data_IF_886947909813
#
_entry.id   IF_886947909813
#
_cell.length_a   1.000
_cell.length_b   1.000
_cell.length_c   1.000
_cell.angle_alpha   90.00
_cell.angle_beta   90.00
_cell.angle_gamma   90.00
#
_symmetry.space_group_name_H-M   'P 1'
#
loop_
_entity.id
_entity.type
_entity.pdbx_description
1 polymer ?
#
# COMPACT_ATOMS: atom_id res chain seq x y z
N UNK A 1 -11.64 -16.13 -1.84
CA UNK A 1 -10.87 -16.29 -1.12
C UNK A 1 -9.63 -15.45 -0.65
N UNK A 2 -9.33 -14.58 0.44
CA UNK A 2 -7.87 -14.04 0.28
C UNK A 2 -7.04 -14.86 0.62
N UNK A 3 -5.61 -14.60 0.07
CA UNK A 3 -4.54 -15.03 0.71
C UNK A 3 -3.85 -14.66 1.34
N UNK A 4 -3.15 -15.43 2.23
CA UNK A 4 -2.52 -15.13 3.25
C UNK A 4 -1.41 -14.00 3.18
N UNK A 5 -0.85 -13.17 4.19
CA UNK A 5 0.25 -12.04 3.70
C UNK A 5 1.77 -12.60 3.53
N UNK A 6 1.55 -13.89 4.08
CA UNK A 6 2.68 -14.75 3.38
C UNK A 6 2.86 -15.10 2.06
N UNK A 7 1.81 -14.94 1.42
CA UNK A 7 1.99 -14.97 -0.18
C UNK A 7 2.55 -13.52 -0.95
N UNK A 8 2.41 -12.72 -0.56
CA UNK A 8 2.42 -11.22 -1.01
C UNK A 8 3.66 -10.63 -0.21
N UNK A 9 4.47 -11.54 0.38
CA UNK A 9 5.82 -10.62 1.06
C UNK A 9 6.42 -11.80 1.63
N UNK A 10 7.86 -12.03 1.74
CA UNK A 10 8.70 -13.19 1.68
C UNK A 10 8.77 -13.73 3.26
N UNK A 11 7.24 -13.19 4.03
CA UNK A 11 7.32 -13.58 5.41
C UNK A 11 7.04 -15.34 5.55
N UNK A 12 7.45 -15.92 6.18
CA UNK A 12 7.21 -17.15 6.68
C UNK A 12 6.50 -17.67 7.71
N UNK A 13 5.37 -18.58 8.18
CA UNK A 13 5.01 -19.00 8.86
C UNK A 13 5.94 -19.37 10.28
N UNK A 14 6.24 -18.64 11.75
CA UNK A 14 7.00 -18.93 12.40
C UNK A 14 8.46 -18.57 12.42
N UNK A 15 8.91 -17.76 11.17
CA UNK A 15 10.04 -16.93 10.69
C UNK A 15 10.41 -16.10 11.89
N UNK A 16 9.38 -15.66 12.77
CA UNK A 16 9.72 -14.78 13.84
C UNK A 16 10.23 -13.03 13.74
N UNK A 17 9.76 -12.97 12.54
CA UNK A 17 9.53 -11.46 11.91
C UNK A 17 8.69 -10.86 12.30
N UNK A 18 8.59 -9.41 12.04
CA UNK A 18 7.47 -8.80 12.69
C UNK A 18 5.45 -8.70 11.82
N UNK A 19 5.85 -9.71 10.85
CA UNK A 19 4.77 -9.73 10.04
C UNK A 19 4.16 -11.27 10.55
N UNK A 20 5.34 -12.23 10.88
CA UNK A 20 4.95 -13.03 11.47
C UNK A 20 3.96 -12.81 12.96
N UNK A 21 4.86 -11.74 13.92
CA UNK A 21 3.79 -11.09 14.98
C UNK A 21 2.51 -10.79 14.47
N UNK A 22 2.66 -10.14 13.52
CA UNK A 22 1.52 -9.16 13.31
C UNK A 22 0.13 -10.52 12.86
N UNK A 23 0.83 -11.58 12.17
CA UNK A 23 -0.16 -12.30 11.67
C UNK A 23 -0.78 -13.35 12.03
N UNK A 24 0.04 -13.69 13.75
CA UNK A 24 -0.37 -14.26 14.99
C UNK A 24 -1.43 -13.51 15.55
N UNK A 25 -1.17 -12.03 15.68
CA UNK A 25 -2.05 -11.29 15.98
C UNK A 25 -3.83 -11.21 15.69
N UNK A 26 -3.65 -10.55 14.40
CA UNK A 26 -4.86 -10.17 13.30
C UNK A 26 -4.98 -11.50 12.82
N UNK A 27 -4.54 -12.12 12.43
CA UNK A 27 -5.11 -13.39 11.14
C UNK A 27 -4.39 -13.10 10.12
N UNK A 28 -3.85 -14.20 9.70
CA UNK A 28 -3.18 -14.42 8.04
C UNK A 28 -3.43 -13.55 7.14
N UNK A 29 -4.80 -13.25 6.89
CA UNK A 29 -5.31 -12.07 6.24
C UNK A 29 -5.57 -10.98 6.54
N UNK A 30 -5.27 -11.03 8.09
CA UNK A 30 -5.88 -9.56 8.95
C UNK A 30 -7.35 -9.77 9.16
N UNK A 31 -7.80 -10.70 8.73
CA UNK A 31 -9.20 -10.96 9.28
C UNK A 31 -10.20 -10.08 10.24
N UNK A 32 -8.97 -10.19 11.21
CA UNK A 32 -9.54 -9.55 12.88
C UNK A 32 -9.46 -8.01 12.51
N UNK A 33 -9.13 -7.49 11.49
CA UNK A 33 -8.85 -5.96 11.11
C UNK A 33 -10.36 -5.63 10.55
N UNK A 34 -11.01 -4.83 11.29
CA UNK A 34 -11.62 -3.68 10.09
C UNK A 34 -11.89 -3.20 9.04
N UNK A 35 -12.55 -2.90 8.03
CA UNK A 35 -11.91 -2.21 6.33
C UNK A 35 -11.61 -1.27 6.86
N UNK A 36 -11.99 -0.22 7.93
CA UNK A 36 -11.02 0.98 8.18
C UNK A 36 -9.56 1.11 8.57
N UNK A 37 -9.22 -0.04 9.55
CA UNK A 37 -8.17 -0.37 10.08
C UNK A 37 -7.22 -0.49 9.07
N UNK A 38 -7.65 -1.23 8.08
CA UNK A 38 -6.85 -1.74 6.66
C UNK A 38 -6.81 -0.53 5.58
N UNK A 39 -7.68 0.44 5.83
CA UNK A 39 -7.36 1.65 4.85
C UNK A 39 -6.55 2.06 5.91
N UNK A 40 -6.32 2.62 6.54
CA UNK A 40 -5.49 3.54 7.75
C UNK A 40 -4.28 2.69 7.71
N UNK A 41 -3.84 1.27 7.94
CA UNK A 41 -2.73 0.69 7.52
C UNK A 41 -1.99 1.05 6.57
N UNK A 42 -2.82 0.76 5.19
CA UNK A 42 -2.62 0.95 3.93
C UNK A 42 -1.74 2.54 4.03
N UNK A 43 -2.61 3.83 4.24
CA UNK A 43 -1.93 4.84 4.13
C UNK A 43 -0.90 5.39 4.74
N UNK A 44 -0.62 4.79 5.95
CA UNK A 44 0.33 4.23 6.36
C UNK A 44 2.16 3.95 5.75
N UNK A 45 1.37 2.39 4.80
CA UNK A 45 2.05 1.77 4.69
C UNK A 45 3.00 2.48 3.09
N UNK A 46 1.88 3.73 2.55
CA UNK A 46 2.23 4.07 1.13
C UNK A 46 2.89 5.14 1.34
N UNK A 47 2.61 5.92 2.59
CA UNK A 47 3.07 7.38 3.23
C UNK A 47 4.98 6.60 3.28
N UNK A 48 4.90 5.73 4.03
CA UNK A 48 6.68 5.25 4.39
C UNK A 48 7.28 4.92 3.12
N UNK A 49 6.34 3.89 2.01
CA UNK A 49 6.94 3.96 0.50
C UNK A 49 7.51 5.05 -0.03
N UNK A 50 6.75 6.22 -0.25
CA UNK A 50 6.91 7.50 -0.84
C UNK A 50 8.08 8.16 -0.45
N UNK A 51 8.11 8.33 1.38
CA UNK A 51 8.98 9.02 2.28
C UNK A 51 10.43 8.56 1.95
N UNK A 52 10.62 6.66 1.91
CA UNK A 52 12.17 6.11 1.29
C UNK A 52 12.69 6.53 -0.36
N UNK A 53 11.05 6.54 -0.92
CA UNK A 53 11.42 7.07 -2.16
C UNK A 53 12.24 8.41 -2.41
N UNK A 54 11.47 9.45 -1.29
CA UNK A 54 11.78 10.88 -1.50
C UNK A 54 13.32 10.94 -1.00
N UNK A 55 13.66 9.96 -0.03
CA UNK A 55 14.55 9.93 0.30
C UNK A 55 16.35 9.47 -0.94
N UNK A 56 15.75 8.77 -1.56
CA UNK A 56 16.55 8.04 -2.85
C UNK A 56 16.70 8.94 -3.80
N UNK A 57 15.56 9.67 -4.55
CA UNK A 57 15.50 10.45 -5.98
C UNK A 57 15.82 11.77 -5.07
N UNK A 58 15.41 12.15 -4.12
CA UNK A 58 15.86 13.67 -3.66
C UNK A 58 14.93 14.86 -3.58
N UNK A 59 14.32 15.63 -2.78
CA UNK A 59 13.05 15.95 -2.66
C UNK A 59 12.60 17.12 -3.43
N UNK A 60 13.33 17.40 -4.56
CA UNK A 60 13.23 18.25 -5.84
C UNK A 60 12.50 17.81 -6.66
N UNK A 61 12.77 16.17 -7.13
CA UNK A 61 12.09 15.31 -7.70
C UNK A 61 10.67 15.02 -7.32
N UNK A 62 10.61 14.68 -6.29
CA UNK A 62 9.10 14.96 -5.25
C UNK A 62 8.14 15.69 -5.22
N UNK A 63 8.76 17.00 -5.25
CA UNK A 63 8.13 18.39 -5.53
C UNK A 63 7.72 18.30 -7.04
N UNK A 64 8.38 18.02 -8.12
CA UNK A 64 7.88 18.33 -9.13
C UNK A 64 6.55 16.82 -10.15
N UNK A 65 6.93 15.97 -9.06
CA UNK A 65 6.25 15.05 -9.25
C UNK A 65 4.21 15.22 -8.69
N UNK A 66 4.47 15.87 -7.31
CA UNK A 66 2.89 16.54 -7.11
C UNK A 66 2.44 17.17 -7.85
N UNK A 67 3.05 17.97 -8.54
CA UNK A 67 2.15 18.83 -9.52
C UNK A 67 1.56 18.31 -10.81
N UNK A 68 2.43 16.95 -11.34
CA UNK A 68 1.47 15.91 -11.66
C UNK A 68 0.32 15.16 -11.83
N UNK A 69 0.51 14.72 -10.39
CA UNK A 69 -0.09 13.92 -10.01
C UNK A 69 -1.47 14.52 -9.07
N UNK A 70 -1.12 15.52 -8.59
CA UNK A 70 -2.20 16.67 -7.74
C UNK A 70 -3.90 16.87 -8.94
N UNK A 71 -3.55 17.07 -10.07
CA UNK A 71 -4.31 17.34 -11.11
C UNK A 71 -5.01 15.90 -11.13
N UNK A 72 -4.72 15.00 -11.56
CA UNK A 72 -4.96 13.32 -11.29
C UNK A 72 -5.70 13.15 -10.28
N UNK A 73 -5.31 13.11 -9.24
CA UNK A 73 -5.76 12.86 -7.61
C UNK A 73 -7.31 13.88 -7.72
N UNK A 74 -7.54 14.83 -8.02
CA UNK A 74 -8.48 15.77 -7.63
C UNK A 74 -9.48 14.66 -8.81
N UNK A 75 -9.07 14.29 -10.21
CA UNK A 75 -9.92 13.97 -11.13
C UNK A 75 -10.58 12.25 -10.62
N UNK A 76 -9.53 11.42 -10.11
CA UNK A 76 -10.07 10.32 -9.21
C UNK A 76 -11.31 10.59 -8.39
N UNK A 77 -10.75 11.74 -7.43
CA UNK A 77 -11.83 11.78 -5.90
C UNK A 77 -13.47 12.32 -6.41
N UNK A 78 -13.12 12.92 -7.44
CA UNK A 78 -14.48 13.42 -8.05
C UNK A 78 -15.73 12.21 -8.88
N UNK A 79 -14.60 11.60 -9.73
CA UNK A 79 -14.98 10.50 -11.00
C UNK A 79 -14.70 8.93 -10.41
N UNK A 80 -14.19 8.47 -9.68
CA UNK A 80 -13.84 7.10 -9.55
C UNK A 80 -14.97 6.83 -8.03
N UNK A 81 -15.52 5.89 -8.24
CA UNK A 81 -16.74 5.37 -7.12
C UNK A 81 -15.04 4.57 -5.99
N UNK A 82 -15.53 4.36 -4.86
CA UNK A 82 -15.03 3.76 -3.50
C UNK A 82 -14.32 2.28 -4.02
N UNK A 83 -15.11 1.64 -4.55
CA UNK A 83 -15.25 0.41 -5.26
C UNK A 83 -13.72 0.14 -6.38
N UNK A 84 -13.77 1.06 -7.13
CA UNK A 84 -12.76 1.51 -8.13
C UNK A 84 -11.36 2.12 -7.64
N UNK A 85 -11.33 2.70 -6.54
CA UNK A 85 -9.70 3.25 -5.91
C UNK A 85 -9.13 1.86 -5.31
N UNK A 86 -10.10 0.77 -4.89
CA UNK A 86 -9.45 -0.27 -4.30
C UNK A 86 -8.52 -1.06 -5.77
N UNK A 87 -9.06 -1.32 -6.85
CA UNK A 87 -8.93 -1.22 -8.09
C UNK A 87 -7.57 -0.89 -8.33
N UNK A 88 -7.83 0.56 -8.40
CA UNK A 88 -6.33 1.17 -8.74
C UNK A 88 -5.23 1.10 -8.11
N UNK A 89 -5.68 1.59 -6.88
CA UNK A 89 -4.49 0.95 -5.79
C UNK A 89 -3.82 -0.50 -5.82
N UNK A 90 -4.60 -1.53 -6.27
CA UNK A 90 -4.11 -2.95 -6.64
C UNK A 90 -3.61 -2.46 -7.73
N UNK A 91 -4.01 -1.90 -9.13
CA UNK A 91 -2.96 -1.88 -10.02
C UNK A 91 -1.75 -1.42 -9.68
N UNK A 92 -1.83 0.25 -9.42
CA UNK A 92 -0.56 0.74 -9.10
C UNK A 92 0.50 -0.07 -8.27
N UNK A 93 0.00 -0.56 -6.96
CA UNK A 93 1.19 -1.62 -6.31
C UNK A 93 1.57 -2.40 -7.52
N UNK A 94 0.94 -3.41 -7.83
CA UNK A 94 1.54 -4.49 -8.77
C UNK A 94 2.57 -3.74 -9.86
N UNK A 95 2.23 -2.69 -10.63
CA UNK A 95 2.82 -2.13 -11.46
C UNK A 95 4.13 -1.67 -10.83
N UNK A 96 3.83 -1.43 -9.30
CA UNK A 96 5.32 -0.56 -8.52
C UNK A 96 6.41 -2.06 -8.14
N UNK A 97 5.99 -2.73 -7.84
CA UNK A 97 6.60 -4.40 -7.44
C UNK A 97 6.99 -4.48 -8.95
N UNK A 98 7.25 -4.43 -9.89
CA UNK A 98 7.82 -5.10 -10.53
C UNK A 98 8.01 -3.87 -11.76
N UNK A 99 8.28 -2.65 -11.50
CA UNK A 99 8.75 -1.73 -12.39
C UNK A 99 10.12 -1.47 -11.66
N UNK A 100 11.22 -1.74 -12.99
CA UNK A 100 12.99 -1.12 -12.65
C UNK A 100 13.05 0.10 -12.65
#
# INVERSE_FOLDING_TARGET
MNKPIGFYTSAMPGDGSYLDELQQRYGSTFEQLSKIEKLLLLHGIVQNLLNAEINIQGSSVAAAAVSTVSLIAQSINKRVTLGEHLGLASALINQLKYQR
#
